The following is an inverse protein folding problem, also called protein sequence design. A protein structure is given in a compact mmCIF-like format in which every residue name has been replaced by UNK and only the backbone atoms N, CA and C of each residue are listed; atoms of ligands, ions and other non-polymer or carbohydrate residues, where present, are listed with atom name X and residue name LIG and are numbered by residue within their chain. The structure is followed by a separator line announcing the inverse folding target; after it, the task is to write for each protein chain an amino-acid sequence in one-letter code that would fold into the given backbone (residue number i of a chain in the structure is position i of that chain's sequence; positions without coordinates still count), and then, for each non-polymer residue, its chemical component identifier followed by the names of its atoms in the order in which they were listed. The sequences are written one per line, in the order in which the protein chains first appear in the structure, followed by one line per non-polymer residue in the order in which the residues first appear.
data_IF_132614622039
#
_entry.id   IF_132614622039
#
_cell.length_a   1.000
_cell.length_b   1.000
_cell.length_c   1.000
_cell.angle_alpha   90.00
_cell.angle_beta   90.00
_cell.angle_gamma   90.00
#
_symmetry.space_group_name_H-M   'P 1'
#
loop_
_entity.id
_entity.type
_entity.pdbx_description
1 polymer ?
#
# COMPACT_ATOMS: atom_id res chain seq x y z
N UNK A 1 -17.13 -28.47 -1.89
CA UNK A 1 -15.98 -28.37 -2.81
C UNK A 1 -15.20 -27.74 -1.73
N UNK A 2 -13.86 -28.05 -1.78
CA UNK A 2 -13.36 -27.31 -0.97
C UNK A 2 -12.11 -26.41 -1.57
N UNK A 3 -13.08 -24.91 -0.62
CA UNK A 3 -12.11 -23.77 -1.29
C UNK A 3 -10.51 -23.81 -1.02
N UNK A 4 -9.98 -23.74 -2.60
CA UNK A 4 -8.78 -23.50 -2.93
C UNK A 4 -7.98 -22.31 -2.23
N UNK A 5 -8.41 -20.99 -2.35
CA UNK A 5 -8.31 -19.75 -2.49
C UNK A 5 -8.80 -18.98 -0.77
N UNK A 6 -9.68 -19.80 -0.37
CA UNK A 6 -10.33 -19.30 0.91
C UNK A 6 -10.28 -20.16 1.60
N UNK A 7 -9.25 -20.45 2.50
CA UNK A 7 -8.69 -20.90 3.36
C UNK A 7 -9.24 -20.74 4.94
N UNK A 8 -9.59 -21.33 5.63
CA UNK A 8 -9.88 -21.25 7.01
C UNK A 8 -8.40 -21.16 7.60
N UNK A 9 -8.54 -19.73 8.59
CA UNK A 9 -7.60 -19.04 8.97
C UNK A 9 -6.57 -20.14 10.12
N UNK A 10 -6.14 -21.21 10.27
CA UNK A 10 -5.41 -22.04 11.29
C UNK A 10 -4.97 -21.41 12.45
N UNK A 11 -5.11 -21.93 13.80
CA UNK A 11 -4.34 -21.18 15.05
C UNK A 11 -2.78 -21.02 14.69
N UNK A 12 -2.16 -21.75 13.90
CA UNK A 12 -0.61 -21.98 13.64
C UNK A 12 -0.69 -20.64 13.04
N UNK A 13 -1.20 -20.27 11.72
CA UNK A 13 -1.45 -19.11 10.57
C UNK A 13 -1.57 -18.02 12.04
N UNK A 14 -2.88 -17.56 12.47
CA UNK A 14 -2.93 -16.50 13.41
C UNK A 14 -1.72 -16.64 14.34
N UNK A 15 -1.18 -17.59 14.88
CA UNK A 15 0.31 -17.44 15.86
C UNK A 15 0.99 -16.32 14.84
N UNK A 16 1.37 -16.90 13.65
CA UNK A 16 2.52 -16.72 12.77
C UNK A 16 2.79 -15.24 12.72
N UNK A 17 1.43 -15.00 11.82
CA UNK A 17 1.19 -13.91 11.21
C UNK A 17 0.36 -12.35 11.79
N UNK A 18 -0.38 -13.15 13.26
CA UNK A 18 -1.00 -12.03 13.51
C UNK A 18 -0.97 -12.16 15.01
N UNK A 19 0.23 -12.61 15.92
CA UNK A 19 0.14 -13.01 17.21
C UNK A 19 0.00 -11.53 17.99
N UNK A 20 0.37 -10.51 17.38
CA UNK A 20 0.00 -9.34 18.47
C UNK A 20 -1.08 -8.68 17.39
N UNK A 21 -2.11 -9.11 17.01
CA UNK A 21 -3.23 -8.42 16.54
C UNK A 21 -2.93 -8.01 15.02
N UNK A 22 -3.89 -8.05 14.20
CA UNK A 22 -4.10 -7.72 12.39
C UNK A 22 -3.28 -6.32 12.18
N UNK A 23 -3.69 -4.88 13.13
CA UNK A 23 -3.46 -3.78 13.15
C UNK A 23 -1.57 -3.61 13.19
N UNK A 24 -1.45 -4.48 14.15
CA UNK A 24 0.34 -4.57 14.82
C UNK A 24 1.11 -5.15 13.58
N UNK A 25 0.23 -6.20 12.81
CA UNK A 25 1.44 -6.99 11.88
C UNK A 25 1.26 -6.09 10.75
N UNK A 26 0.22 -5.38 10.38
CA UNK A 26 0.27 -4.93 9.36
C UNK A 26 1.74 -3.84 9.23
N UNK A 27 1.09 -2.96 10.20
CA UNK A 27 2.53 -1.98 10.11
C UNK A 27 3.69 -2.45 10.04
N UNK A 28 3.94 -3.57 10.97
CA UNK A 28 5.55 -4.07 11.00
C UNK A 28 5.76 -4.83 9.60
N UNK A 29 4.94 -5.01 8.75
CA UNK A 29 5.45 -5.13 7.25
C UNK A 29 5.72 -4.66 6.77
N UNK A 30 4.72 -3.13 6.45
CA UNK A 30 4.72 -1.72 6.24
C UNK A 30 6.27 -1.09 7.20
N UNK A 31 6.67 -1.11 8.00
CA UNK A 31 7.65 -0.36 8.74
C UNK A 31 8.70 -1.25 7.80
N UNK A 32 8.76 -2.67 7.64
CA UNK A 32 10.21 -2.86 7.04
C UNK A 32 10.69 -2.00 5.90
N UNK A 33 9.62 -2.05 5.01
CA UNK A 33 10.21 -0.98 3.63
C UNK A 33 10.78 0.20 3.91
N UNK A 34 10.23 0.79 5.44
CA UNK A 34 10.68 1.94 5.51
C UNK A 34 12.42 2.35 5.73
N UNK A 35 12.86 0.65 6.09
CA UNK A 35 14.70 0.96 6.72
C UNK A 35 15.10 1.29 5.49
N UNK A 36 15.23 1.56 4.27
CA UNK A 36 15.84 1.52 2.77
C UNK A 36 15.82 3.02 2.58
N UNK A 37 14.49 3.25 3.25
CA UNK A 37 14.24 4.68 3.07
C UNK A 37 15.11 5.73 3.72
N UNK A 38 15.38 5.39 5.16
CA UNK A 38 16.52 5.86 5.95
C UNK A 38 17.92 5.74 5.65
N UNK A 39 18.01 4.95 5.03
CA UNK A 39 19.47 4.65 4.88
C UNK A 39 19.92 5.72 3.52
N UNK A 40 18.74 5.72 2.46
CA UNK A 40 18.74 6.49 1.30
C UNK A 40 18.65 7.78 1.56
N UNK A 41 18.01 8.73 2.84
CA UNK A 41 17.75 9.58 2.79
C UNK A 41 19.02 10.18 3.77
N UNK A 42 19.80 9.17 4.56
CA UNK A 42 20.92 9.25 5.45
C UNK A 42 22.17 9.49 4.36
N UNK A 43 21.96 8.78 3.71
CA UNK A 43 23.67 9.04 2.10
C UNK A 43 23.26 10.14 1.70
N UNK A 44 21.83 10.98 1.60
CA UNK A 44 21.78 12.01 0.61
C UNK A 44 22.16 13.19 1.39
N UNK A 45 22.02 12.99 3.19
CA UNK A 45 22.06 14.14 3.94
C UNK A 45 23.63 14.20 4.25
N UNK A 46 24.63 13.22 4.19
CA UNK A 46 25.95 12.95 4.52
C UNK A 46 26.79 13.41 3.24
N UNK A 47 26.42 13.79 2.00
CA UNK A 47 26.16 14.13 0.58
C UNK A 47 26.33 15.24 1.07
N UNK A 48 25.12 15.65 1.03
CA UNK A 48 24.70 16.99 1.45
C UNK A 48 25.66 17.97 2.46
N UNK A 49 25.60 17.20 3.10
CA UNK A 49 26.97 18.11 4.55
C UNK A 49 28.29 18.56 3.62
N UNK A 50 28.83 16.97 2.93
CA UNK A 50 30.12 16.95 2.34
C UNK A 50 30.09 18.19 1.11
N UNK A 51 29.07 18.27 0.10
CA UNK A 51 29.30 18.99 -0.98
C UNK A 51 28.94 20.46 -0.16
N UNK A 52 28.34 20.76 0.69
CA UNK A 52 28.30 22.01 1.51
C UNK A 52 29.74 22.23 1.92
N UNK A 53 30.19 21.42 2.32
CA UNK A 53 31.65 22.08 2.84
C UNK A 53 32.65 22.35 1.83
N UNK A 54 32.72 21.02 1.05
CA UNK A 54 32.89 21.54 -0.19
C UNK A 54 33.41 22.79 -0.77
N UNK A 55 31.68 23.00 -0.82
CA UNK A 55 32.14 24.44 -1.76
C UNK A 55 32.14 25.68 -0.45
N UNK A 56 32.09 26.00 0.19
CA UNK A 56 32.47 26.51 1.10
C UNK A 56 33.86 26.88 1.12
N UNK A 57 34.74 25.45 1.04
CA UNK A 57 36.05 26.09 1.20
C UNK A 57 36.51 26.52 -0.46
N UNK A 58 35.78 26.13 -1.31
CA UNK A 58 36.08 26.67 -2.77
C UNK A 58 35.72 28.42 -2.43
N UNK A 59 34.38 29.03 -1.90
CA UNK A 59 34.40 30.30 -1.95
C UNK A 59 35.45 31.05 -1.29
N UNK A 60 36.29 30.48 0.11
CA UNK A 60 36.81 30.73 0.66
C UNK A 60 38.28 30.86 -0.50
N UNK A 61 38.56 30.27 -1.44
CA UNK A 61 39.68 29.93 -2.36
C UNK A 61 39.25 31.38 -3.25
N UNK A 62 38.12 31.30 -4.14
CA UNK A 62 37.75 32.60 -4.53
C UNK A 62 38.08 33.49 -4.13
N UNK A 63 38.44 33.64 -2.78
CA UNK A 63 38.34 35.51 -1.96
C UNK A 63 39.40 35.54 -1.84
N UNK A 64 40.13 34.65 -1.97
CA UNK A 64 41.72 34.71 -1.71
C UNK A 64 42.69 34.83 -2.93
N UNK A 65 42.03 34.21 -4.08
CA UNK A 65 42.64 34.57 -5.59
C UNK A 65 42.12 35.70 -6.08
N UNK A 66 40.92 36.43 -5.41
CA UNK A 66 40.49 37.90 -5.87
C UNK A 66 39.40 37.61 -6.81
N UNK A 67 38.84 36.54 -7.28
CA UNK A 67 37.98 35.94 -8.39
C UNK A 67 36.69 35.47 -7.77
N UNK A 68 35.91 36.80 -7.65
CA UNK A 68 34.71 37.66 -7.09
C UNK A 68 33.48 37.25 -7.49
N UNK A 69 33.92 37.12 -9.08
CA UNK A 69 32.74 36.65 -9.96
C UNK A 69 32.68 35.52 -9.83
N UNK A 70 33.38 34.12 -9.27
CA UNK A 70 33.19 32.76 -8.94
C UNK A 70 32.19 32.86 -7.67
N UNK A 71 32.99 33.66 -6.46
CA UNK A 71 31.99 33.67 -5.37
C UNK A 71 30.56 33.39 -5.49
N UNK A 72 29.78 34.25 -6.50
CA UNK A 72 28.15 34.10 -6.44
C UNK A 72 27.99 33.05 -6.87
N UNK A 73 28.76 31.73 -8.25
CA UNK A 73 28.41 30.58 -7.90
C UNK A 73 28.97 29.73 -7.22
N UNK A 74 29.59 29.83 -6.23
CA UNK A 74 29.87 28.85 -4.75
C UNK A 74 29.00 29.28 -4.09
N UNK A 75 28.24 30.27 -3.46
CA UNK A 75 27.09 30.68 -2.87
C UNK A 75 25.89 29.91 -3.07
N UNK A 76 25.47 30.05 -4.81
CA UNK A 76 24.16 29.57 -5.13
C UNK A 76 24.30 27.64 -5.08
N UNK A 77 26.14 27.27 -5.74
CA UNK A 77 25.99 25.47 -4.88
C UNK A 77 25.92 25.07 -3.15
N UNK A 78 26.57 26.04 -2.74
CA UNK A 78 26.31 25.93 -0.91
C UNK A 78 24.84 25.95 -0.32
N UNK A 79 23.62 26.56 -1.22
CA UNK A 79 22.92 27.01 -0.94
C UNK A 79 22.01 25.69 -1.63
N UNK A 80 21.88 25.51 -2.65
CA UNK A 80 21.56 23.70 -3.21
C UNK A 80 21.69 22.66 -2.08
N UNK A 81 22.96 22.45 -1.73
CA UNK A 81 23.31 21.51 -0.84
C UNK A 81 22.11 21.18 0.80
N UNK A 82 22.43 22.88 1.02
CA UNK A 82 21.32 22.91 1.98
C UNK A 82 20.12 22.95 1.77
N UNK A 83 19.45 23.04 0.51
CA UNK A 83 18.12 22.61 0.23
C UNK A 83 17.97 21.27 0.23
N UNK A 84 18.75 20.55 -0.29
CA UNK A 84 18.89 19.01 -0.49
C UNK A 84 18.90 18.38 0.86
N UNK A 85 19.64 18.93 1.56
CA UNK A 85 19.62 18.43 3.61
C UNK A 85 18.65 18.32 4.05
N UNK A 86 17.85 19.63 3.58
CA UNK A 86 16.33 20.14 4.12
C UNK A 86 15.18 19.30 4.26
N UNK A 87 14.88 18.58 2.50
CA UNK A 87 13.98 17.77 2.07
C UNK A 87 14.79 16.46 2.82
N UNK A 88 15.92 15.97 2.71
CA UNK A 88 16.33 14.81 3.25
C UNK A 88 15.95 14.79 4.88
N UNK A 89 16.24 15.57 5.71
CA UNK A 89 15.88 15.73 7.04
C UNK A 89 14.33 15.54 6.69
N UNK A 90 13.83 16.59 6.04
CA UNK A 90 12.14 16.57 6.50
C UNK A 90 11.38 15.38 6.26
N UNK A 91 12.14 14.35 5.26
CA UNK A 91 11.74 13.33 5.03
C UNK A 91 11.78 12.39 5.96
N UNK A 92 12.71 12.02 6.36
CA UNK A 92 13.18 11.58 7.69
C UNK A 92 12.35 11.50 9.00
N UNK A 93 12.09 12.69 9.33
CA UNK A 93 11.18 13.64 10.22
C UNK A 93 9.97 12.70 9.76
N UNK A 94 9.49 12.63 8.82
CA UNK A 94 7.59 12.30 8.36
C UNK A 94 8.01 10.41 8.47
N UNK A 95 8.76 10.21 8.24
CA UNK A 95 9.16 8.68 8.49
C UNK A 95 9.14 8.33 9.81
N UNK A 96 9.65 8.90 10.80
CA UNK A 96 9.95 8.76 12.01
C UNK A 96 8.41 9.06 12.82
N UNK A 97 7.56 9.90 12.53
CA UNK A 97 6.69 10.28 12.98
C UNK A 97 5.85 9.05 12.31
N UNK A 98 5.83 8.66 10.92
CA UNK A 98 4.91 7.71 10.75
C UNK A 98 4.93 6.38 11.76
N UNK A 99 6.37 5.84 11.71
CA UNK A 99 6.88 4.60 12.34
C UNK A 99 6.68 4.89 13.87
N UNK A 100 6.45 5.80 14.69
CA UNK A 100 6.22 5.91 15.95
C UNK A 100 4.58 6.40 16.22
N UNK A 101 3.49 6.46 14.99
CA UNK A 101 2.53 6.46 15.04
C UNK A 101 1.99 4.93 15.49
N UNK A 102 1.81 4.53 16.20
CA UNK A 102 1.24 3.45 17.10
C UNK A 102 0.41 2.51 16.36
N UNK A 103 -0.05 1.58 16.39
CA UNK A 103 -1.10 0.53 15.94
C UNK A 103 -2.59 1.09 16.08
N UNK A 104 -2.89 2.01 16.88
CA UNK A 104 -3.84 2.85 17.26
C UNK A 104 -4.27 3.72 16.18
N UNK A 105 -3.37 4.72 15.81
CA UNK A 105 -3.14 5.55 14.55
C UNK A 105 -3.55 4.65 13.47
N UNK A 106 -2.74 3.70 13.13
CA UNK A 106 -3.04 2.62 11.68
C UNK A 106 -3.92 2.35 12.19
N UNK A 107 -5.34 2.29 12.85
CA UNK A 107 -6.24 1.86 13.30
C UNK A 107 -7.58 2.84 12.31
N UNK A 108 -6.98 3.71 12.89
CA UNK A 108 -7.78 4.79 12.69
C UNK A 108 -7.76 5.40 11.19
N UNK A 109 -6.72 5.31 10.50
CA UNK A 109 -6.52 5.24 8.76
C UNK A 109 -7.26 4.51 8.15
N UNK A 110 -7.05 3.43 8.90
CA UNK A 110 -7.83 2.43 7.97
C UNK A 110 -9.36 2.69 7.91
N UNK A 111 -9.61 3.10 9.46
CA UNK A 111 -11.50 3.58 9.71
C UNK A 111 -11.27 4.46 8.60
N UNK A 112 -10.56 5.77 8.55
CA UNK A 112 -10.74 7.07 7.36
C UNK A 112 -11.14 6.09 6.24
N UNK A 113 -10.22 5.73 5.49
CA UNK A 113 -9.63 5.35 4.37
C UNK A 113 -11.27 4.19 3.91
N UNK A 114 -11.66 3.11 4.75
CA UNK A 114 -12.57 2.65 4.43
C UNK A 114 -13.78 2.90 4.57
N UNK A 115 -13.98 4.51 5.18
CA UNK A 115 -15.51 5.05 5.52
C UNK A 115 -16.02 5.00 6.91
N UNK A 116 -15.32 4.25 7.43
CA UNK A 116 -15.84 3.91 9.03
C UNK A 116 -15.33 3.86 10.38
N UNK A 117 -16.16 3.62 11.40
CA UNK A 117 -15.35 4.08 12.85
C UNK A 117 -14.44 3.00 12.73
N UNK A 118 -13.73 3.85 13.97
CA UNK A 118 -12.97 2.99 14.71
C UNK A 118 -13.39 1.68 15.37
N UNK A 119 -14.44 1.80 15.82
CA UNK A 119 -15.47 0.78 16.54
C UNK A 119 -15.51 -0.66 15.08
N UNK A 120 -15.63 -0.44 14.33
CA UNK A 120 -15.55 -1.17 13.15
C UNK A 120 -14.37 -1.89 13.00
N UNK A 121 -13.32 -1.28 12.85
CA UNK A 121 -12.01 -1.64 13.33
C UNK A 121 -11.52 -2.47 14.49
N UNK A 122 -11.97 -2.68 15.65
CA UNK A 122 -12.05 -3.22 16.66
C UNK A 122 -13.05 -4.36 16.29
N UNK A 123 -14.17 -4.22 16.11
CA UNK A 123 -15.01 -5.56 15.50
C UNK A 123 -14.24 -6.51 14.25
N UNK A 124 -13.42 -6.14 13.46
CA UNK A 124 -12.55 -6.55 12.53
C UNK A 124 -11.97 -7.46 13.07
N UNK A 125 -11.15 -6.91 13.90
CA UNK A 125 -9.74 -7.12 14.36
C UNK A 125 -10.17 -8.47 15.24
N UNK A 126 -11.42 -8.58 15.87
CA UNK A 126 -11.97 -9.43 17.14
C UNK A 126 -12.45 -10.82 16.46
N UNK A 127 -13.04 -10.05 15.31
CA UNK A 127 -13.42 -11.01 14.14
C UNK A 127 -12.00 -11.81 13.72
N UNK A 128 -11.04 -11.60 13.30
CA UNK A 128 -10.27 -12.62 13.21
C UNK A 128 -9.73 -13.62 13.74
N UNK A 129 -10.31 -13.28 15.00
CA UNK A 129 -9.85 -14.38 16.17
C UNK A 129 -10.99 -16.07 15.54
N UNK A 130 -12.16 -15.91 15.44
CA UNK A 130 -12.91 -16.84 15.36
C UNK A 130 -12.83 -17.75 14.67
N UNK A 131 -13.40 -18.62 14.05
CA UNK A 131 -12.88 -20.15 13.54
C UNK A 131 -13.57 -20.12 12.51
N UNK A 132 -14.60 -18.93 12.02
CA UNK A 132 -14.92 -19.09 10.50
C UNK A 132 -13.74 -17.70 9.45
N UNK A 133 -12.88 -17.19 10.52
CA UNK A 133 -12.28 -16.68 10.06
C UNK A 133 -11.15 -17.37 8.65
N UNK A 134 -10.96 -16.86 7.60
CA UNK A 134 -10.52 -17.48 6.22
C UNK A 134 -9.28 -16.16 5.75
N UNK A 135 -8.35 -17.04 5.07
CA UNK A 135 -7.15 -16.27 4.62
C UNK A 135 -7.59 -16.26 3.10
N UNK A 136 -7.41 -14.96 2.31
CA UNK A 136 -7.79 -14.90 0.91
C UNK A 136 -6.25 -14.95 0.80
N UNK A 137 -5.87 -15.81 -0.44
CA UNK A 137 -4.91 -16.16 -1.51
C UNK A 137 -5.22 -15.57 -2.96
N UNK A 138 -5.09 -14.88 -3.31
CA UNK A 138 -5.40 -14.75 -4.96
C UNK A 138 -4.23 -14.73 -5.56
N UNK A 139 -3.11 -14.50 -5.29
CA UNK A 139 -2.32 -14.91 -6.48
C UNK A 139 -0.86 -15.67 -5.61
N UNK A 140 -0.32 -17.02 -6.42
CA UNK A 140 1.39 -17.47 -5.77
C UNK A 140 2.31 -15.71 -5.37
N UNK A 141 2.45 -15.92 -4.69
CA UNK A 141 3.50 -14.47 -4.56
C UNK A 141 4.38 -14.54 -4.78
N UNK A 142 4.96 -15.38 -5.91
CA UNK A 142 5.82 -15.56 -6.47
C UNK A 142 5.79 -14.76 -7.98
N UNK A 143 4.55 -14.90 -8.68
CA UNK A 143 3.68 -14.11 -9.47
C UNK A 143 3.29 -12.71 -9.62
N UNK A 144 2.66 -12.12 -8.42
CA UNK A 144 2.20 -10.94 -7.92
C UNK A 144 3.22 -10.00 -8.36
N UNK A 145 2.59 -8.98 -9.63
CA UNK A 145 3.21 -7.78 -10.01
C UNK A 145 3.78 -6.96 -9.29
N UNK A 146 2.73 -6.56 -8.31
CA UNK A 146 2.39 -5.40 -6.76
C UNK A 146 3.39 -6.21 -5.87
N UNK A 147 4.88 -5.85 -6.03
CA UNK A 147 5.60 -6.47 -4.88
C UNK A 147 4.96 -5.93 -3.19
N UNK A 148 4.81 -7.01 -2.76
CA UNK A 148 4.40 -6.94 -0.94
C UNK A 148 3.06 -7.13 -0.68
N UNK A 149 2.19 -7.49 -2.01
CA UNK A 149 1.23 -8.50 -1.42
C UNK A 149 0.87 -9.25 -1.08
N UNK A 150 0.15 -9.15 0.37
CA UNK A 150 0.12 -10.11 1.32
C UNK A 150 -1.11 -10.74 1.31
N UNK A 151 -1.22 -12.43 1.99
CA UNK A 151 -2.11 -12.78 2.14
C UNK A 151 -4.19 -11.54 2.50
N UNK A 152 -5.07 -11.85 2.02
CA UNK A 152 -6.17 -11.16 2.56
C UNK A 152 -7.02 -11.79 3.63
N UNK A 153 -7.71 -11.09 4.30
CA UNK A 153 -8.07 -11.78 5.65
C UNK A 153 -9.89 -11.32 4.97
N UNK A 154 -10.97 -12.97 5.56
CA UNK A 154 -12.23 -12.44 4.96
C UNK A 154 -12.66 -13.05 6.48
N UNK A 155 -13.38 -12.19 7.43
CA UNK A 155 -14.57 -12.36 8.84
C UNK A 155 -15.75 -12.82 8.17
N UNK A 156 -16.70 -12.78 9.24
CA UNK A 156 -18.09 -12.94 9.09
C UNK A 156 -18.31 -11.91 8.13
N UNK A 157 -18.08 -10.62 9.28
CA UNK A 157 -18.78 -9.05 8.24
C UNK A 157 -17.78 -8.62 7.74
N UNK A 158 -16.39 -8.44 7.39
CA UNK A 158 -15.50 -8.11 7.08
C UNK A 158 -14.74 -8.62 6.01
N UNK A 159 -14.05 -8.30 4.70
CA UNK A 159 -12.68 -8.22 4.17
C UNK A 159 -11.60 -7.27 3.95
N UNK A 160 -10.55 -7.88 3.87
CA UNK A 160 -9.46 -6.91 3.49
C UNK A 160 -8.49 -7.89 2.70
N UNK A 161 -8.19 -7.02 1.27
CA UNK A 161 -7.84 -7.65 0.29
C UNK A 161 -5.97 -7.55 0.52
N UNK A 162 -5.37 -6.69 1.54
CA UNK A 162 -4.62 -5.88 1.95
C UNK A 162 -3.64 -5.26 0.66
N UNK A 163 -4.44 -4.27 0.20
CA UNK A 163 -4.26 -3.60 -0.69
C UNK A 163 -3.61 -2.23 -0.16
N UNK A 164 -2.89 -1.60 -1.11
CA UNK A 164 -1.70 -0.60 -1.23
C UNK A 164 -2.34 0.45 0.24
N UNK A 165 -3.91 0.74 0.02
CA UNK A 165 -4.41 1.66 0.72
C UNK A 165 -5.13 1.05 2.10
N UNK A 166 -4.37 -0.70 2.11
CA UNK A 166 -5.16 -1.05 3.53
C UNK A 166 -6.73 -1.06 3.59
N UNK A 167 -7.41 -0.77 2.81
CA UNK A 167 -9.19 -0.65 3.15
C UNK A 167 -9.76 -2.05 3.65
N UNK A 168 -10.22 -1.53 4.40
CA UNK A 168 -11.31 -2.89 5.03
C UNK A 168 -12.62 -2.85 4.31
N UNK A 169 -13.47 -3.49 4.08
CA UNK A 169 -15.05 -3.37 3.59
C UNK A 169 -15.59 -4.15 4.28
N UNK A 170 -17.35 -3.88 4.95
CA UNK A 170 -18.44 -4.60 5.33
C UNK A 170 -18.92 -5.45 4.05
N UNK A 171 -18.50 -6.66 4.44
CA UNK A 171 -19.52 -7.43 3.13
C UNK A 171 -21.16 -7.01 3.18
N UNK A 172 -21.71 -6.84 4.26
CA UNK A 172 -22.96 -6.17 3.77
C UNK A 172 -22.80 -4.54 3.35
N UNK A 173 -22.14 -4.15 3.00
CA UNK A 173 -22.20 -2.80 2.55
C UNK A 173 -21.47 -2.45 1.32
N UNK A 174 -20.81 -3.85 0.38
CA UNK A 174 -20.48 -4.26 -0.72
C UNK A 174 -22.12 -3.90 -1.95
N UNK A 175 -21.64 -3.15 -2.90
CA UNK A 175 -22.17 -2.53 -4.20
C UNK A 175 -21.82 -3.61 -5.11
N UNK A 176 -20.33 -3.86 -5.60
CA UNK A 176 -20.29 -4.66 -6.78
C UNK A 176 -18.46 -5.50 -6.10
N UNK A 177 -18.26 -6.24 -6.99
CA UNK A 177 -17.14 -7.54 -6.97
C UNK A 177 -17.45 -7.63 -8.55
N UNK A 178 -16.39 -7.28 -8.84
CA UNK A 178 -15.95 -7.39 -10.42
C UNK A 178 -14.34 -7.73 -10.47
N UNK A 179 -13.92 -9.04 -11.77
CA UNK A 179 -12.95 -8.94 -11.94
C UNK A 179 -12.34 -7.59 -13.43
N UNK A 180 -11.72 -7.26 -12.94
CA UNK A 180 -11.33 -6.21 -13.91
C UNK A 180 -10.00 -5.85 -14.24
N UNK A 181 -9.61 -6.12 -16.06
CA UNK A 181 -8.48 -6.43 -16.34
C UNK A 181 -7.72 -4.82 -16.31
N UNK A 182 -6.25 -4.86 -16.16
CA UNK A 182 -5.65 -3.61 -16.09
C UNK A 182 -4.31 -4.04 -16.51
N UNK A 183 -3.57 -2.79 -17.04
CA UNK A 183 -2.25 -2.85 -17.99
C UNK A 183 -1.48 -1.80 -17.18
N UNK A 184 -0.44 -2.16 -16.88
CA UNK A 184 0.90 -1.75 -16.08
C UNK A 184 1.81 -1.44 -17.39
N UNK A 185 2.74 -0.74 -17.10
CA UNK A 185 3.77 -0.41 -17.77
C UNK A 185 4.94 -0.86 -16.65
N UNK A 186 5.74 -1.94 -16.96
CA UNK A 186 6.79 -2.73 -16.62
C UNK A 186 8.18 -2.00 -17.06
N UNK A 187 9.60 -2.87 -17.03
CA UNK A 187 10.59 -2.28 -17.19
C UNK A 187 11.14 -1.21 -17.39
N UNK A 188 13.04 -0.84 -17.64
CA UNK A 188 13.36 0.39 -17.39
C UNK A 188 12.95 1.15 -18.94
N UNK A 189 13.16 2.18 -18.72
CA UNK A 189 13.22 3.05 -20.19
C UNK A 189 14.52 3.18 -21.03
N UNK A 190 14.36 2.78 -22.68
CA UNK A 190 13.03 3.02 -23.56
C UNK A 190 12.91 1.88 -23.46
N UNK A 191 12.85 0.50 -22.41
CA UNK A 191 12.50 -1.40 -22.89
C UNK A 191 10.94 -1.19 -22.43
N UNK A 192 10.15 -0.28 -21.58
CA UNK A 192 9.18 -0.79 -20.83
C UNK A 192 7.81 -0.95 -22.03
N UNK A 193 7.42 -2.76 -21.27
CA UNK A 193 5.82 -3.37 -21.75
C UNK A 193 5.06 -2.97 -21.23
N UNK A 194 4.02 -2.67 -21.89
CA UNK A 194 2.96 -3.06 -21.52
C UNK A 194 2.45 -4.80 -21.21
N UNK A 195 2.00 -4.82 -20.20
CA UNK A 195 1.76 -5.96 -19.58
C UNK A 195 -0.06 -5.74 -18.96
N UNK A 196 -0.50 -7.13 -19.37
CA UNK A 196 -2.01 -6.89 -18.79
C UNK A 196 -2.24 -7.86 -17.74
N UNK A 197 -2.94 -7.38 -16.49
CA UNK A 197 -3.16 -8.38 -15.64
C UNK A 197 -4.24 -8.08 -14.76
N UNK A 198 -4.69 -9.32 -14.11
CA UNK A 198 -6.18 -9.69 -13.49
C UNK A 198 -6.25 -8.95 -12.11
N UNK A 199 -7.36 -7.70 -11.86
CA UNK A 199 -7.69 -7.66 -10.65
C UNK A 199 -8.94 -7.62 -9.94
N UNK A 200 -9.18 -8.29 -8.42
CA UNK A 200 -10.23 -8.03 -8.45
C UNK A 200 -10.67 -6.87 -7.38
N UNK A 201 -11.52 -6.15 -7.64
CA UNK A 201 -12.02 -4.67 -7.05
C UNK A 201 -13.37 -5.15 -6.88
N UNK A 202 -13.48 -4.40 -5.59
CA UNK A 202 -14.79 -4.66 -4.77
C UNK A 202 -15.57 -3.06 -4.20
N UNK A 203 -16.39 -2.65 -4.61
CA UNK A 203 -16.73 -1.46 -4.21
C UNK A 203 -17.86 -1.60 -3.39
N UNK A 204 -17.70 -0.61 -2.07
CA UNK A 204 -18.95 -0.48 -0.98
C UNK A 204 -19.58 0.88 -1.75
N UNK A 205 -21.12 0.93 -1.16
CA UNK A 205 -22.18 1.66 -0.49
C UNK A 205 -21.40 3.43 -0.68
N UNK A 206 -20.60 2.72 0.24
CA UNK A 206 -20.08 4.57 0.40
C UNK A 206 -18.69 4.91 -0.61
N UNK A 207 -18.76 4.35 -1.15
CA UNK A 207 -17.94 4.31 -2.75
C UNK A 207 -16.30 4.36 -2.11
N UNK A 208 -16.23 3.20 -1.03
CA UNK A 208 -14.61 2.60 -0.60
C UNK A 208 -14.40 1.60 -1.56
N UNK A 209 -13.13 1.86 -1.98
CA UNK A 209 -12.58 0.84 -2.73
C UNK A 209 -11.69 -0.42 -2.54
N UNK A 210 -11.64 -1.52 -2.51
CA UNK A 210 -10.50 -2.64 -2.36
C UNK A 210 -9.99 -3.32 -3.23
N UNK A 211 -8.85 -3.23 -3.71
CA UNK A 211 -8.58 -4.03 -5.16
C UNK A 211 -7.33 -5.05 -4.85
N UNK A 212 -7.00 -5.66 -5.58
CA UNK A 212 -6.07 -6.46 -5.38
C UNK A 212 -5.69 -7.78 -6.77
N UNK A 213 -5.05 -8.05 -6.89
CA UNK A 213 -4.26 -8.69 -8.09
C UNK A 213 -4.69 -10.24 -7.96
N UNK A 214 -4.92 -10.63 -8.85
CA UNK A 214 -5.30 -12.00 -8.63
C UNK A 214 -5.26 -12.80 -9.90
N UNK A 215 -5.36 -14.27 -10.15
CA UNK A 215 -5.71 -15.16 -10.89
C UNK A 215 -7.18 -14.81 -11.45
N UNK A 216 -7.57 -15.27 -12.62
CA UNK A 216 -9.37 -15.38 -12.58
C UNK A 216 -9.62 -16.78 -12.30
N UNK A 217 -9.40 -17.68 -11.73
CA UNK A 217 -9.79 -18.60 -10.67
C UNK A 217 -10.12 -18.14 -9.31
N UNK A 218 -9.07 -17.69 -8.93
CA UNK A 218 -8.90 -16.90 -7.53
C UNK A 218 -10.12 -15.75 -7.40
N UNK A 219 -9.80 -15.02 -8.19
CA UNK A 219 -10.88 -14.33 -8.26
C UNK A 219 -12.39 -14.36 -8.39
N UNK A 220 -12.98 -15.35 -9.01
CA UNK A 220 -13.91 -15.99 -9.21
C UNK A 220 -14.36 -16.77 -8.05
N UNK A 221 -13.53 -17.44 -7.47
CA UNK A 221 -14.28 -18.07 -6.04
C UNK A 221 -14.42 -16.89 -4.73
N UNK A 222 -13.57 -16.36 -4.85
CA UNK A 222 -13.69 -14.95 -4.02
C UNK A 222 -15.67 -14.21 -4.40
N UNK A 223 -15.37 -14.00 -5.70
CA UNK A 223 -16.56 -13.06 -6.21
C UNK A 223 -18.06 -14.31 -5.74
N UNK A 224 -17.67 -15.66 -6.22
CA UNK A 224 -18.85 -16.52 -6.22
C UNK A 224 -19.27 -16.63 -4.82
N UNK A 225 -18.23 -16.56 -3.47
CA UNK A 225 -18.15 -16.23 -2.31
C UNK A 225 -19.16 -15.55 -1.86
N UNK A 226 -18.87 -13.92 -2.44
CA UNK A 226 -19.82 -13.04 -1.65
C UNK A 226 -20.67 -12.87 -2.65
N UNK A 227 -20.96 -13.38 -3.78
CA UNK A 227 -22.45 -13.23 -4.54
C UNK A 227 -23.37 -13.86 -3.31
N UNK A 228 -23.12 -15.39 -2.94
CA UNK A 228 -23.71 -15.98 -1.86
C UNK A 228 -24.09 -14.91 -1.20
N UNK A 229 -22.96 -14.28 0.19
CA UNK A 229 -23.24 -13.55 1.52
C UNK A 229 -24.06 -12.06 0.68
N UNK A 230 -23.94 -11.37 -0.38
CA UNK A 230 -24.86 -10.43 -0.54
C UNK A 230 -25.68 -10.48 -1.51
N UNK A 231 -26.84 -10.55 -1.13
CA UNK A 231 -27.99 -10.68 -2.47
C UNK A 231 -27.68 -9.14 -2.98
N UNK A 232 -27.86 -9.55 -4.85
CA UNK A 232 -27.80 -7.79 -5.28
C UNK A 232 -26.51 -7.82 -5.63
N UNK A 233 -25.40 -8.33 -4.98
CA UNK A 233 -24.16 -7.68 -5.60
C UNK A 233 -23.75 -7.70 -7.21
N UNK A 234 -23.28 -6.41 -7.26
CA UNK A 234 -23.00 -6.58 -9.14
C UNK A 234 -21.65 -7.16 -9.08
N UNK A 235 -22.07 -8.11 -10.21
CA UNK A 235 -20.82 -8.84 -10.78
C UNK A 235 -20.38 -8.70 -12.03
N UNK A 236 -21.00 -7.88 -12.55
CA UNK A 236 -20.39 -7.96 -13.94
C UNK A 236 -21.02 -9.80 -14.75
N UNK A 237 -22.00 -10.30 -14.28
CA UNK A 237 -22.28 -11.42 -14.58
C UNK A 237 -20.73 -12.50 -15.03
N UNK A 238 -20.15 -12.42 -13.58
CA UNK A 238 -19.00 -13.11 -13.85
C UNK A 238 -17.46 -12.84 -15.16
N UNK A 239 -18.17 -11.93 -16.36
CA UNK A 239 -17.28 -11.40 -17.29
C UNK A 239 -16.34 -10.26 -16.68
N UNK A 240 -14.87 -10.52 -17.53
CA UNK A 240 -13.79 -9.48 -16.52
C UNK A 240 -14.02 -8.21 -17.66
N UNK A 241 -14.38 -7.58 -16.68
CA UNK A 241 -14.43 -5.61 -17.31
C UNK A 241 -13.14 -5.01 -17.39
N UNK A 242 -13.10 -3.68 -18.51
CA UNK A 242 -11.90 -2.97 -18.08
C UNK A 242 -12.20 -2.28 -17.39
N UNK A 243 -10.90 -1.34 -16.94
CA UNK A 243 -11.08 -0.36 -15.65
C UNK A 243 -11.63 0.58 -15.80
N UNK A 244 -12.33 1.38 -16.88
CA UNK A 244 -13.14 2.09 -17.42
C UNK A 244 -14.46 1.81 -16.93
N UNK A 245 -15.16 0.74 -17.37
CA UNK A 245 -16.54 0.19 -17.02
C UNK A 245 -16.41 0.16 -15.36
N UNK A 246 -15.56 -0.22 -14.77
CA UNK A 246 -15.50 0.13 -12.82
C UNK A 246 -15.31 0.77 -12.87
N UNK A 247 -14.60 1.84 -13.39
CA UNK A 247 -14.83 3.41 -12.84
C UNK A 247 -16.08 4.23 -12.82
N UNK A 248 -16.83 3.74 -13.83
CA UNK A 248 -18.20 4.50 -14.08
C UNK A 248 -18.72 3.85 -13.16
N UNK A 249 -18.92 2.86 -12.49
CA UNK A 249 -19.77 2.34 -11.49
C UNK A 249 -19.73 3.19 -10.24
N UNK A 250 -18.25 3.89 -10.35
CA UNK A 250 -17.85 4.13 -8.55
C UNK A 250 -18.35 5.44 -9.26
N UNK A 251 -18.65 6.64 -10.08
CA UNK A 251 -19.08 7.24 -10.22
C UNK A 251 -20.49 7.49 -10.38
N UNK A 252 -21.42 6.74 -10.24
CA UNK A 252 -22.90 6.33 -9.87
C UNK A 252 -22.97 6.29 -8.96
#
# INVERSE_FOLDING_TARGET
KMEKYLQVMSDDYKRKHYAEGVFTSIRKKTAKISFGVYIFFGIVLFGSAYGFYWAMGRIEEYRLSGQEDMIGAGKFIAGFFVGFALVALASIIITIIRHVRGAASWKSNCAKQSGYTVSDMDEFERQTTDMECRVIRLLDTAKALAVGQSDGILTRDYIYLADAQHTILKISDLSAACLVKQTAAVGDMPNRKRIEYLTVMLLSKSKSRAIAECSEESGTELIEYLKQKVPGLYTADGEVIPAEAFDKLSAE
#
